data_IF_499624120613
#
_entry.id   IF_499624120613
#
_cell.length_a   1.000
_cell.length_b   1.000
_cell.length_c   1.000
_cell.angle_alpha   90.00
_cell.angle_beta   90.00
_cell.angle_gamma   90.00
#
_symmetry.space_group_name_H-M   'P 1'
#
loop_
_entity.id
_entity.type
_entity.pdbx_description
1 polymer ?
#
# COMPACT_ATOMS: atom_id res chain seq x y z
N UNK A 1 30.76 6.52 42.74
CA UNK A 1 29.55 6.93 42.79
C UNK A 1 28.56 6.11 42.41
N UNK A 2 28.03 5.09 42.91
CA UNK A 2 26.99 5.13 43.58
C UNK A 2 25.56 5.25 43.20
N UNK A 3 24.68 4.11 43.00
CA UNK A 3 23.07 3.85 43.62
C UNK A 3 22.27 4.45 42.25
N UNK A 4 21.05 4.09 41.64
CA UNK A 4 20.01 2.71 42.42
C UNK A 4 19.43 2.37 41.07
N UNK A 5 18.94 1.44 40.94
CA UNK A 5 18.32 0.45 41.54
C UNK A 5 16.65 0.84 41.50
N UNK A 6 15.51 -0.18 41.40
CA UNK A 6 14.19 0.52 41.27
C UNK A 6 13.42 0.69 40.46
N UNK A 7 12.32 0.13 39.80
CA UNK A 7 11.45 -1.03 40.24
C UNK A 7 10.00 -1.48 39.61
N UNK A 8 10.04 -2.45 39.36
CA UNK A 8 8.64 -2.95 38.99
C UNK A 8 7.64 -2.68 37.72
N UNK A 9 7.18 -3.50 36.95
CA UNK A 9 6.13 -4.56 37.09
C UNK A 9 4.84 -4.06 36.89
N UNK A 10 4.01 -4.03 36.01
CA UNK A 10 2.40 -4.14 36.14
C UNK A 10 2.29 -5.10 35.02
N UNK A 11 2.04 -6.55 35.31
CA UNK A 11 1.36 -7.46 34.41
C UNK A 11 -0.26 -6.88 34.08
N UNK A 12 -0.74 -6.97 33.16
CA UNK A 12 -2.11 -6.91 32.78
C UNK A 12 -2.26 -8.36 31.84
N UNK A 13 -2.76 -9.17 32.99
CA UNK A 13 -3.69 -10.60 32.16
C UNK A 13 -4.44 -9.62 31.25
N UNK A 14 -4.76 -10.12 30.22
CA UNK A 14 -5.87 -10.22 29.30
C UNK A 14 -6.31 -11.53 28.99
N UNK A 15 -7.31 -11.55 30.02
CA UNK A 15 -8.26 -12.62 30.25
C UNK A 15 -9.26 -12.09 29.13
N UNK A 16 -9.78 -12.80 28.52
CA UNK A 16 -11.13 -13.01 27.60
C UNK A 16 -11.08 -13.96 26.87
N UNK A 17 -12.20 -14.65 27.99
CA UNK A 17 -13.04 -15.96 27.90
C UNK A 17 -13.68 -15.40 26.75
N UNK A 18 -14.08 -16.21 25.40
CA UNK A 18 -15.55 -16.48 24.47
C UNK A 18 -15.59 -17.83 24.02
N UNK A 19 -16.76 -18.11 24.99
CA UNK A 19 -17.34 -19.42 24.88
C UNK A 19 -17.46 -19.94 23.29
N UNK A 20 -17.35 -21.11 23.06
CA UNK A 20 -17.95 -22.05 22.00
C UNK A 20 -19.30 -21.27 21.54
N UNK A 21 -18.65 -21.46 20.02
CA UNK A 21 -20.15 -21.22 19.56
C UNK A 21 -19.96 -22.66 18.40
N UNK A 22 -20.94 -23.94 19.01
CA UNK A 22 -21.07 -25.15 18.14
C UNK A 22 -21.81 -24.84 17.21
N UNK A 23 -21.69 -24.57 15.89
CA UNK A 23 -22.29 -24.58 14.67
C UNK A 23 -22.77 -26.30 14.15
N UNK A 24 -23.79 -26.78 15.18
CA UNK A 24 -24.75 -27.92 14.31
C UNK A 24 -25.77 -27.13 13.47
N UNK A 25 -25.46 -27.14 12.25
CA UNK A 25 -26.32 -26.77 11.18
C UNK A 25 -26.30 -27.80 9.98
N UNK A 26 -27.87 -29.33 10.47
CA UNK A 26 -28.13 -30.13 9.97
C UNK A 26 -28.65 -29.79 8.71
N UNK A 27 -28.12 -30.13 7.51
CA UNK A 27 -28.89 -30.63 5.95
C UNK A 27 -29.96 -29.62 5.68
N UNK A 28 -30.48 -29.11 4.41
CA UNK A 28 -30.94 -29.31 3.42
C UNK A 28 -30.36 -29.36 2.37
N UNK A 29 -30.22 -29.60 0.68
CA UNK A 29 -29.67 -29.49 -0.72
C UNK A 29 -30.89 -28.67 -1.70
N UNK A 30 -30.35 -28.12 -2.54
CA UNK A 30 -30.75 -27.05 -3.83
C UNK A 30 -31.06 -26.04 -3.55
N UNK A 31 -30.32 -25.07 -4.19
CA UNK A 31 -30.45 -24.58 -5.70
C UNK A 31 -29.15 -23.90 -6.47
N UNK A 32 -29.52 -24.64 -7.43
CA UNK A 32 -28.57 -24.54 -8.84
C UNK A 32 -28.07 -22.67 -8.92
N UNK A 33 -27.00 -22.17 -8.50
CA UNK A 33 -26.36 -21.18 -8.89
C UNK A 33 -25.15 -21.73 -9.90
N UNK A 34 -25.93 -21.00 -11.14
CA UNK A 34 -24.95 -20.91 -12.40
C UNK A 34 -23.37 -20.04 -11.50
N UNK A 35 -22.02 -20.43 -12.14
CA UNK A 35 -20.99 -20.04 -11.89
C UNK A 35 -21.12 -18.10 -12.03
N UNK A 36 -21.13 -17.82 -10.95
CA UNK A 36 -20.74 -15.99 -11.73
C UNK A 36 -18.89 -16.38 -11.47
N UNK A 37 -18.77 -15.36 -12.44
CA UNK A 37 -17.05 -15.08 -12.86
C UNK A 37 -16.98 -14.80 -11.81
N UNK A 38 -15.90 -15.36 -10.76
CA UNK A 38 -14.88 -14.89 -9.61
C UNK A 38 -14.66 -13.24 -10.45
N UNK A 39 -14.62 -12.51 -9.55
CA UNK A 39 -14.22 -11.71 -10.04
C UNK A 39 -12.84 -11.83 -9.09
N UNK A 40 -11.86 -11.47 -9.96
CA UNK A 40 -10.32 -11.82 -10.27
C UNK A 40 -10.04 -10.58 -8.95
N UNK A 41 -9.94 -11.56 -7.64
CA UNK A 41 -9.12 -10.65 -6.75
C UNK A 41 -7.83 -10.70 -6.92
N UNK A 42 -7.62 -9.43 -8.46
CA UNK A 42 -6.04 -9.25 -8.58
C UNK A 42 -5.43 -9.16 -7.38
N UNK A 43 -4.81 -9.75 -6.87
CA UNK A 43 -3.50 -9.77 -5.56
C UNK A 43 -2.82 -8.58 -6.98
N UNK A 44 -2.77 -7.63 -5.95
CA UNK A 44 -1.99 -6.79 -6.99
C UNK A 44 -0.27 -6.97 -6.61
N UNK A 45 0.26 -7.97 -7.14
CA UNK A 45 1.45 -7.92 -7.56
C UNK A 45 1.98 -6.86 -7.74
N UNK A 46 2.73 -6.42 -6.77
CA UNK A 46 3.55 -5.02 -7.23
C UNK A 46 3.92 -5.01 -8.67
N UNK A 47 3.96 -4.51 -9.53
CA UNK A 47 4.37 -4.76 -10.85
C UNK A 47 5.94 -3.85 -10.91
N UNK A 48 6.74 -4.82 -11.06
CA UNK A 48 8.04 -3.88 -11.16
C UNK A 48 8.26 -3.50 -12.57
N UNK A 49 7.27 -3.32 -13.77
CA UNK A 49 7.60 -2.76 -14.88
C UNK A 49 7.06 -0.77 -14.96
N UNK A 50 7.72 -0.75 -15.40
CA UNK A 50 6.90 0.82 -15.12
C UNK A 50 5.48 1.03 -16.39
N UNK A 51 4.42 1.38 -15.41
CA UNK A 51 2.71 1.33 -15.79
C UNK A 51 3.19 2.63 -16.77
N UNK A 52 1.87 2.21 -17.69
CA UNK A 52 1.34 3.27 -18.47
C UNK A 52 0.75 4.46 -17.84
N UNK A 53 0.37 5.31 -18.45
CA UNK A 53 -0.55 6.43 -18.14
C UNK A 53 -1.85 6.50 -17.32
N UNK A 54 -2.35 5.26 -18.35
CA UNK A 54 -3.45 5.03 -18.08
C UNK A 54 -3.97 4.38 -16.72
N UNK A 55 -2.99 3.31 -16.64
CA UNK A 55 -2.63 2.02 -15.30
C UNK A 55 -2.53 3.19 -14.24
N UNK A 56 -1.27 4.29 -14.30
CA UNK A 56 -1.30 5.09 -13.38
C UNK A 56 -1.82 5.96 -13.16
N UNK A 57 -3.09 6.33 -13.53
CA UNK A 57 -4.46 7.13 -12.95
C UNK A 57 -5.00 6.60 -12.81
N UNK A 58 -5.71 5.20 -13.19
CA UNK A 58 -6.86 4.19 -12.77
C UNK A 58 -6.52 3.98 -10.93
N UNK A 59 -5.03 3.48 -10.94
CA UNK A 59 -4.56 3.35 -9.61
C UNK A 59 -4.26 4.45 -8.55
N UNK A 60 -4.19 5.54 -9.26
CA UNK A 60 -4.35 6.83 -8.39
C UNK A 60 -6.05 7.25 -7.83
N UNK A 61 -6.86 6.88 -8.97
CA UNK A 61 -8.17 6.98 -8.55
C UNK A 61 -8.78 5.78 -7.23
N UNK A 62 -8.19 4.75 -7.45
CA UNK A 62 -8.47 3.61 -6.72
C UNK A 62 -7.80 4.41 -5.22
N UNK A 63 -6.54 4.10 -4.90
CA UNK A 63 -6.05 4.94 -4.06
C UNK A 63 -6.77 6.02 -2.97
N UNK A 64 -7.32 6.85 -4.57
CA UNK A 64 -7.67 8.22 -3.09
C UNK A 64 -9.11 7.63 -2.82
N UNK A 65 -10.14 6.56 -3.37
CA UNK A 65 -10.72 6.02 -3.21
C UNK A 65 -10.42 5.06 -1.60
N UNK A 66 -9.68 4.75 -1.43
CA UNK A 66 -9.09 3.85 -0.34
C UNK A 66 -8.69 4.85 0.83
N UNK A 67 -7.94 6.02 0.43
CA UNK A 67 -7.74 7.02 1.35
C UNK A 67 -9.05 7.89 1.63
N UNK A 68 -9.98 7.93 0.60
CA UNK A 68 -11.14 8.39 1.26
C UNK A 68 -12.39 7.55 2.14
N UNK A 69 -12.40 6.52 2.02
CA UNK A 69 -12.74 5.28 2.78
C UNK A 69 -12.22 5.50 4.16
N UNK A 70 -10.48 5.64 4.42
CA UNK A 70 -10.37 5.33 5.91
C UNK A 70 -10.37 7.07 6.29
N UNK A 71 -11.72 7.64 5.97
CA UNK A 71 -11.53 9.24 6.48
C UNK A 71 -10.09 10.39 6.20
N UNK A 72 -9.18 10.35 5.49
CA UNK A 72 -8.35 10.44 5.46
C UNK A 72 -8.32 11.96 4.80
N UNK A 73 -8.20 13.23 5.25
CA UNK A 73 -8.21 14.79 4.48
C UNK A 73 -7.65 15.78 4.43
N UNK A 74 -7.16 16.28 3.58
CA UNK A 74 -6.29 17.20 3.34
C UNK A 74 -4.84 16.97 3.10
N UNK A 75 -3.92 17.17 3.46
CA UNK A 75 -2.38 16.61 3.35
C UNK A 75 -2.49 14.95 3.85
N UNK A 76 -2.63 14.66 5.31
CA UNK A 76 -3.04 13.18 5.36
C UNK A 76 -3.05 12.02 3.99
N UNK A 77 -4.23 12.69 3.06
CA UNK A 77 -4.83 12.05 1.69
C UNK A 77 -3.79 11.86 0.62
N UNK A 78 -3.02 12.93 0.57
CA UNK A 78 -2.18 12.81 -0.64
C UNK A 78 -1.10 11.98 -0.14
N UNK A 79 -0.67 11.83 1.19
CA UNK A 79 0.59 11.08 1.41
C UNK A 79 0.33 10.03 1.86
N UNK A 80 -1.54 9.57 1.90
CA UNK A 80 -1.52 7.90 1.82
C UNK A 80 -2.02 7.47 0.36
N UNK A 81 -2.65 8.62 -0.60
CA UNK A 81 -2.33 7.92 -2.00
C UNK A 81 -0.98 8.11 -2.69
N UNK A 82 0.25 8.66 -2.52
CA UNK A 82 1.10 8.97 -2.77
C UNK A 82 2.00 7.30 -2.11
N UNK A 83 1.88 6.74 -0.93
CA UNK A 83 1.91 5.64 -0.23
C UNK A 83 1.39 4.54 -0.91
N UNK A 84 -0.08 4.81 -1.42
CA UNK A 84 -0.72 3.23 -2.25
C UNK A 84 0.26 3.31 -3.32
N UNK A 85 0.20 3.70 -4.18
CA UNK A 85 0.86 4.17 -5.56
C UNK A 85 2.18 3.77 -5.57
N UNK A 86 3.02 3.92 -4.52
CA UNK A 86 4.32 3.35 -4.43
C UNK A 86 4.28 1.99 -3.98
N UNK A 87 3.41 1.63 -3.53
CA UNK A 87 3.38 0.58 -3.11
C UNK A 87 3.45 -0.74 -3.86
N UNK A 88 1.93 -0.04 -5.07
CA UNK A 88 1.35 -0.89 -5.74
C UNK A 88 2.69 -0.43 -7.37
N UNK A 89 3.53 0.52 -7.36
CA UNK A 89 4.38 0.65 -8.48
C UNK A 89 5.68 0.70 -7.74
N UNK A 90 6.48 0.32 -7.55
CA UNK A 90 7.75 0.35 -7.16
C UNK A 90 8.81 1.11 -7.84
N UNK A 91 8.89 1.26 -8.91
CA UNK A 91 9.20 1.71 -10.09
C UNK A 91 9.07 3.61 -9.92
N UNK A 92 7.92 3.52 -9.23
CA UNK A 92 7.57 5.54 -9.33
C UNK A 92 8.55 6.15 -8.35
N UNK A 93 8.82 4.46 -6.99
CA UNK A 93 9.27 5.86 -6.06
C UNK A 93 11.00 6.13 -6.37
N UNK A 94 11.49 4.72 -7.34
CA UNK A 94 12.49 5.06 -7.85
C UNK A 94 13.03 6.19 -8.92
N UNK A 95 11.78 6.57 -9.66
CA UNK A 95 11.44 7.12 -10.59
C UNK A 95 11.49 8.82 -9.48
N UNK A 96 11.18 8.67 -8.61
CA UNK A 96 11.10 10.23 -8.06
C UNK A 96 12.59 10.32 -7.23
N UNK A 97 13.36 9.42 -6.57
CA UNK A 97 14.69 9.37 -6.38
C UNK A 97 15.59 9.87 -7.57
N UNK A 98 15.65 8.94 -8.62
CA UNK A 98 16.27 10.22 -9.58
C UNK A 98 15.95 11.27 -9.88
N UNK A 99 15.02 11.72 -9.81
CA UNK A 99 14.30 13.23 -10.04
C UNK A 99 15.26 14.27 -9.22
N UNK A 100 14.82 13.82 -8.05
CA UNK A 100 15.37 14.30 -6.71
C UNK A 100 17.30 14.77 -6.67
N UNK A 101 17.99 13.23 -7.13
CA UNK A 101 18.83 13.29 -7.42
C UNK A 101 19.55 14.31 -8.90
N UNK A 102 18.71 14.53 -9.67
CA UNK A 102 19.03 14.86 -11.12
C UNK A 102 18.47 16.48 -10.47
N UNK A 103 17.76 16.91 -10.08
CA UNK A 103 17.28 18.37 -9.56
C UNK A 103 18.65 18.79 -8.50
N UNK A 104 19.04 17.71 -7.42
CA UNK A 104 19.94 18.59 -6.72
C UNK A 104 21.52 18.53 -7.60
N UNK A 105 21.47 17.62 -8.76
CA UNK A 105 22.53 18.06 -9.91
C UNK A 105 22.44 19.45 -10.51
N UNK A 106 21.67 19.88 -10.28
CA UNK A 106 21.18 21.42 -11.26
C UNK A 106 20.51 21.23 -12.58
N UNK A 107 20.01 20.16 -12.60
CA UNK A 107 19.51 19.34 -13.90
C UNK A 107 18.09 19.89 -14.24
N UNK A 108 18.20 20.35 -15.28
CA UNK A 108 16.87 21.32 -15.61
C UNK A 108 15.84 20.61 -17.14
N UNK A 109 15.14 20.59 -16.94
CA UNK A 109 13.85 20.51 -18.65
C UNK A 109 14.18 19.25 -19.18
N UNK A 110 15.16 19.32 -20.24
CA UNK A 110 15.14 17.75 -21.05
C UNK A 110 16.61 17.32 -20.15
N UNK A 111 17.16 17.56 -19.67
CA UNK A 111 18.92 16.89 -18.69
C UNK A 111 17.68 16.04 -18.35
N UNK A 112 17.11 16.99 -17.17
CA UNK A 112 16.75 16.32 -16.22
C UNK A 112 15.56 15.11 -16.53
N UNK A 113 14.78 15.37 -17.16
CA UNK A 113 14.32 13.93 -18.04
C UNK A 113 14.97 12.75 -18.24
N UNK A 114 16.33 12.98 -19.13
CA UNK A 114 16.80 12.21 -19.76
C UNK A 114 17.86 11.32 -18.71
N UNK A 115 18.30 12.08 -17.79
CA UNK A 115 18.46 11.76 -16.38
C UNK A 115 18.20 10.66 -15.62
N UNK A 116 16.52 10.93 -15.64
CA UNK A 116 15.63 10.46 -15.02
C UNK A 116 15.51 8.98 -15.76
N UNK A 117 15.41 8.63 -17.12
CA UNK A 117 15.29 7.73 -17.93
C UNK A 117 16.27 6.83 -17.72
N UNK A 118 17.64 7.61 -17.97
CA UNK A 118 19.10 6.68 -17.61
C UNK A 118 19.12 6.24 -15.80
N UNK A 119 18.83 7.25 -15.24
CA UNK A 119 18.68 6.23 -13.94
C UNK A 119 17.53 5.46 -13.45
N UNK A 120 16.59 5.13 -14.41
CA UNK A 120 15.81 4.31 -13.76
C UNK A 120 16.22 2.90 -14.95
N UNK A 121 16.67 3.07 -15.93
CA UNK A 121 16.98 2.13 -16.67
C UNK A 121 17.96 1.59 -16.26
N UNK A 122 19.22 1.96 -15.63
CA UNK A 122 20.62 1.53 -14.69
C UNK A 122 20.41 0.46 -13.73
N UNK A 123 19.46 -0.44 -13.72
CA UNK A 123 18.59 -1.61 -12.62
C UNK A 123 19.94 -2.41 -12.93
#
# INVERSE_FOLDING_TARGET
MTRKLLSAAVATLFAVSSATIAFAQTTTPATTATPAPATTSSASTPSSTMPSKDEIKTARQACRQDAAGQGLKGQARKDAVKTCLQQKYPVLAKRKTCHDEGTAKGLQKKALRDYVKQCIGAS
#
